data_IF_220453091083
#
_entry.id   IF_220453091083
#
_cell.length_a   1.000
_cell.length_b   1.000
_cell.length_c   1.000
_cell.angle_alpha   90.00
_cell.angle_beta   90.00
_cell.angle_gamma   90.00
#
_symmetry.space_group_name_H-M   'P 1'
#
loop_
_entity.id
_entity.type
_entity.pdbx_description
1 polymer ?
#
# COMPACT_ATOMS: atom_id res chain seq x y z
N UNK A 1 7.45 2.50 20.98
CA UNK A 1 6.09 2.46 21.21
C UNK A 1 5.55 4.10 21.22
N UNK A 2 5.89 5.46 21.26
CA UNK A 2 5.24 6.23 21.13
C UNK A 2 4.94 6.64 19.42
N UNK A 3 5.68 6.30 18.48
CA UNK A 3 5.83 6.79 16.93
C UNK A 3 4.19 5.88 16.51
N UNK A 4 4.42 4.47 16.92
CA UNK A 4 3.19 3.96 16.84
C UNK A 4 1.90 4.01 16.82
N UNK A 5 1.81 4.85 17.84
CA UNK A 5 0.61 5.39 18.40
C UNK A 5 0.59 6.26 18.10
N UNK A 6 1.23 7.43 17.56
CA UNK A 6 1.14 8.55 16.92
C UNK A 6 -0.04 8.32 15.54
N UNK A 7 1.10 7.44 15.08
CA UNK A 7 0.80 7.02 13.54
C UNK A 7 -0.73 5.96 13.54
N UNK A 8 -1.40 5.53 14.90
CA UNK A 8 -2.71 4.85 15.06
C UNK A 8 -3.56 6.24 15.37
N UNK A 9 -3.70 6.66 16.12
CA UNK A 9 -4.29 7.77 16.51
C UNK A 9 -4.30 8.88 15.34
N UNK A 10 -3.33 9.16 14.39
CA UNK A 10 -3.43 9.52 13.02
C UNK A 10 -4.12 9.64 12.34
N UNK A 11 -4.15 7.96 12.03
CA UNK A 11 -5.25 7.00 10.82
C UNK A 11 -6.64 6.86 11.56
N UNK A 12 -6.94 6.68 12.68
CA UNK A 12 -7.89 6.86 13.43
C UNK A 12 -9.29 7.62 13.32
N UNK A 13 -8.19 9.02 13.61
CA UNK A 13 -8.88 10.28 14.08
C UNK A 13 -8.51 11.16 13.26
N UNK A 14 -7.36 11.36 12.98
CA UNK A 14 -6.81 12.70 12.42
C UNK A 14 -6.41 13.01 11.03
N UNK A 15 -6.83 12.00 10.03
CA UNK A 15 -6.45 11.64 8.72
C UNK A 15 -7.28 12.62 7.95
N UNK A 16 -8.67 12.68 8.29
CA UNK A 16 -9.50 14.06 7.74
C UNK A 16 -8.95 15.47 7.51
N UNK A 17 -8.34 15.82 8.59
CA UNK A 17 -7.81 17.49 9.03
C UNK A 17 -6.78 17.31 8.67
N UNK A 18 -6.11 15.99 7.74
CA UNK A 18 -4.44 16.45 7.05
C UNK A 18 -4.36 17.65 5.72
N UNK A 19 -3.51 18.70 5.96
CA UNK A 19 -2.97 19.26 5.05
C UNK A 19 -3.08 19.20 3.88
N UNK A 20 -2.13 17.95 3.53
CA UNK A 20 -2.39 17.28 2.43
C UNK A 20 -3.66 17.05 1.70
N UNK A 21 -4.76 16.27 2.42
CA UNK A 21 -6.18 16.18 1.76
C UNK A 21 -6.67 17.48 0.93
N UNK A 22 -6.54 18.53 1.80
CA UNK A 22 -7.10 19.81 0.89
C UNK A 22 -6.10 19.98 -0.43
N UNK A 23 -4.68 19.99 0.12
CA UNK A 23 -3.94 20.35 -1.14
C UNK A 23 -4.48 19.41 -2.24
N UNK A 24 -4.43 17.65 -2.03
CA UNK A 24 -4.82 17.25 -2.88
C UNK A 24 -5.95 17.33 -4.12
N UNK A 25 -7.09 17.67 -3.02
CA UNK A 25 -8.65 18.41 -3.66
C UNK A 25 -8.02 19.44 -4.31
N UNK A 26 -7.38 20.39 -4.55
CA UNK A 26 -7.04 21.44 -4.89
C UNK A 26 -6.66 21.41 -6.44
N UNK A 27 -5.79 20.49 -5.82
CA UNK A 27 -4.65 20.31 -7.20
C UNK A 27 -5.86 19.41 -8.42
N UNK A 28 -6.20 18.57 -7.79
CA UNK A 28 -7.33 17.61 -8.92
C UNK A 28 -8.12 18.65 -10.02
N UNK A 29 -8.55 19.65 -9.62
CA UNK A 29 -9.72 20.55 -10.23
C UNK A 29 -8.85 21.50 -10.94
N UNK A 30 -7.56 21.71 -11.06
CA UNK A 30 -6.84 22.48 -11.73
C UNK A 30 -6.03 22.22 -12.96
N UNK A 31 -5.18 20.83 -13.40
CA UNK A 31 -4.45 20.47 -14.30
C UNK A 31 -4.41 18.70 -14.61
N UNK A 32 -4.23 18.30 -15.99
CA UNK A 32 -4.54 17.26 -16.33
C UNK A 32 -2.77 16.29 -16.24
N UNK A 33 -2.47 16.52 -15.41
CA UNK A 33 -0.67 16.01 -15.40
C UNK A 33 -0.07 15.65 -14.38
N UNK A 34 0.41 15.04 -14.25
CA UNK A 34 1.30 14.11 -13.43
C UNK A 34 2.48 14.91 -12.46
N UNK A 35 2.14 16.52 -11.82
CA UNK A 35 2.97 17.10 -11.23
C UNK A 35 3.54 16.55 -9.91
N UNK A 36 4.92 16.72 -9.04
CA UNK A 36 4.73 16.82 -7.89
C UNK A 36 4.38 18.01 -7.15
N UNK A 37 3.28 17.36 -5.77
CA UNK A 37 3.05 18.61 -5.35
C UNK A 37 3.84 18.96 -4.23
N UNK A 38 4.48 20.02 -3.85
CA UNK A 38 5.31 19.95 -2.31
C UNK A 38 4.23 20.68 -1.76
N UNK A 39 3.80 20.04 -0.39
CA UNK A 39 3.35 21.34 0.61
C UNK A 39 3.54 20.92 1.59
N UNK A 40 3.87 22.58 2.68
CA UNK A 40 4.36 22.78 3.58
C UNK A 40 3.06 23.03 4.80
N UNK A 41 3.31 22.11 6.03
CA UNK A 41 2.45 22.35 7.18
C UNK A 41 3.12 22.51 8.26
N UNK A 42 2.93 23.79 9.23
CA UNK A 42 3.52 24.34 10.21
C UNK A 42 2.66 23.90 11.24
N UNK A 43 3.38 24.15 12.83
CA UNK A 43 2.13 23.08 13.89
C UNK A 43 1.35 24.67 14.57
N UNK A 44 1.43 26.20 13.68
CA UNK A 44 0.87 27.34 13.74
C UNK A 44 -0.50 27.08 12.24
N UNK A 45 -0.56 26.21 11.57
CA UNK A 45 -1.53 25.80 10.05
C UNK A 45 -2.47 24.95 10.86
N UNK A 46 -2.80 24.59 11.96
CA UNK A 46 -3.44 23.68 12.19
C UNK A 46 -4.24 24.16 13.48
N UNK A 47 -5.74 24.74 13.28
CA UNK A 47 -6.51 25.36 13.93
C UNK A 47 -7.18 23.87 15.01
N UNK A 48 -7.12 22.84 14.37
CA UNK A 48 -7.80 21.77 14.99
C UNK A 48 -6.78 21.35 16.73
N UNK A 49 -7.36 21.40 17.61
CA UNK A 49 -6.54 21.56 18.84
C UNK A 49 -6.01 19.69 19.05
N UNK A 50 -6.14 19.00 19.13
CA UNK A 50 -5.78 17.57 19.92
C UNK A 50 -5.29 17.11 18.59
N UNK A 51 -5.57 17.49 17.28
CA UNK A 51 -4.54 16.72 16.00
C UNK A 51 -3.12 17.85 16.16
N UNK A 52 -3.25 18.83 16.53
CA UNK A 52 -1.95 19.86 16.79
C UNK A 52 -1.16 18.86 17.94
N UNK A 53 -1.85 19.16 18.59
CA UNK A 53 -1.39 18.18 20.13
C UNK A 53 -0.31 17.11 20.27
N UNK A 54 -1.57 16.17 19.77
CA UNK A 54 -0.72 14.84 19.22
C UNK A 54 -0.14 14.39 17.87
N UNK A 55 -0.32 15.04 17.25
CA UNK A 55 0.65 15.08 15.61
C UNK A 55 1.97 15.79 15.63
N UNK A 56 2.23 16.84 16.29
CA UNK A 56 3.10 18.03 15.87
C UNK A 56 3.72 18.48 17.57
N UNK A 57 2.76 18.76 18.47
CA UNK A 57 3.28 19.60 19.74
C UNK A 57 3.85 18.02 20.87
N UNK A 58 3.52 16.56 20.80
CA UNK A 58 4.14 16.04 21.34
C UNK A 58 4.78 14.86 21.16
N UNK A 59 5.01 14.82 19.43
CA UNK A 59 6.39 14.79 19.28
C UNK A 59 7.39 15.73 18.70
N UNK A 60 7.16 16.77 19.27
CA UNK A 60 7.91 18.08 19.16
C UNK A 60 8.65 18.64 17.54
N UNK A 61 7.29 18.65 17.00
CA UNK A 61 7.57 18.59 14.92
C UNK A 61 7.42 20.47 15.08
N UNK A 62 7.85 21.00 14.45
CA UNK A 62 7.82 21.99 14.21
C UNK A 62 7.06 22.00 12.54
N UNK A 63 7.53 21.49 11.66
CA UNK A 63 7.07 21.87 10.15
C UNK A 63 6.92 20.51 9.61
N UNK A 64 6.24 19.92 8.22
CA UNK A 64 6.37 19.10 8.10
C UNK A 64 6.23 19.14 6.23
N UNK A 65 6.97 18.48 5.12
CA UNK A 65 7.17 19.08 3.96
C UNK A 65 6.57 17.48 3.04
N UNK A 66 5.48 18.01 2.50
CA UNK A 66 5.31 16.43 2.05
C UNK A 66 5.22 16.77 0.47
N UNK A 67 6.24 15.99 -0.36
CA UNK A 67 5.76 15.65 -1.40
C UNK A 67 4.69 15.16 -2.03
N UNK A 68 3.69 15.36 -2.71
CA UNK A 68 2.48 14.28 -3.18
C UNK A 68 2.64 14.41 -4.93
N UNK A 69 1.83 13.35 -5.14
CA UNK A 69 1.93 13.41 -6.77
C UNK A 69 1.29 11.76 -6.91
N UNK A 70 -0.14 12.33 -7.59
CA UNK A 70 -1.04 11.57 -8.43
C UNK A 70 -0.65 10.43 -8.85
N UNK A 71 -1.32 9.42 -8.67
CA UNK A 71 -0.68 7.84 -9.57
C UNK A 71 -1.69 7.80 -10.50
N UNK A 72 -1.26 7.76 -11.79
CA UNK A 72 -2.16 7.63 -12.91
C UNK A 72 -3.15 6.37 -12.61
N UNK A 73 -2.60 5.06 -12.55
CA UNK A 73 -2.59 3.64 -12.23
C UNK A 73 -2.89 3.51 -10.86
N UNK A 74 -4.84 3.33 -10.61
CA UNK A 74 -5.39 3.37 -9.22
C UNK A 74 -5.72 4.39 -8.57
N UNK A 75 -5.04 5.59 -9.51
CA UNK A 75 -6.17 7.16 -9.31
C UNK A 75 -5.81 7.63 -7.27
N UNK A 76 -5.08 6.78 -6.99
CA UNK A 76 -4.41 7.05 -5.44
C UNK A 76 -3.00 8.07 -5.29
N UNK A 77 -2.95 8.64 -4.33
CA UNK A 77 -1.89 10.04 -4.39
C UNK A 77 -0.98 9.30 -3.28
N UNK A 78 0.60 9.16 -3.99
CA UNK A 78 1.32 8.83 -3.19
C UNK A 78 2.00 10.19 -2.57
N UNK A 79 2.28 9.74 -0.90
CA UNK A 79 2.91 10.95 -0.59
C UNK A 79 4.16 10.85 0.47
N UNK A 80 5.13 11.48 0.09
CA UNK A 80 6.48 11.03 0.90
C UNK A 80 6.45 12.93 2.05
N UNK A 81 6.44 12.07 3.42
CA UNK A 81 6.25 13.11 4.45
C UNK A 81 7.68 13.68 4.85
N UNK A 82 8.47 14.57 4.90
CA UNK A 82 9.71 14.84 5.95
C UNK A 82 9.37 15.95 6.87
N UNK A 83 9.69 15.39 8.35
CA UNK A 83 9.18 16.08 9.39
C UNK A 83 10.82 16.59 10.02
N UNK A 84 10.71 17.97 10.22
CA UNK A 84 11.47 18.83 11.15
C UNK A 84 11.23 18.92 12.61
N UNK A 85 11.99 18.54 12.88
CA UNK A 85 11.97 18.95 14.79
C UNK A 85 11.73 20.30 15.41
N UNK A 86 11.48 20.56 16.75
CA UNK A 86 11.43 21.76 17.09
C UNK A 86 12.63 22.83 17.04
N UNK A 87 13.39 21.66 17.29
CA UNK A 87 15.16 22.49 17.81
C UNK A 87 15.90 22.49 16.67
N UNK A 88 15.21 22.55 15.09
CA UNK A 88 15.79 23.17 14.21
C UNK A 88 15.10 23.82 13.46
N UNK A 89 13.72 24.36 14.09
CA UNK A 89 12.93 25.44 13.68
C UNK A 89 12.37 24.69 12.23
N UNK A 90 12.08 25.62 11.51
CA UNK A 90 11.04 25.64 10.23
C UNK A 90 11.96 25.39 8.86
N UNK A 91 11.62 24.80 7.88
CA UNK A 91 12.38 24.53 7.00
C UNK A 91 12.65 25.73 5.96
N UNK A 92 13.90 25.87 5.45
CA UNK A 92 14.03 27.42 5.13
C UNK A 92 13.95 27.43 3.33
N UNK A 93 13.70 28.01 2.47
CA UNK A 93 14.30 28.29 1.10
C UNK A 93 15.07 27.63 0.67
N UNK A 94 16.35 27.73 0.76
CA UNK A 94 17.11 26.66 0.00
C UNK A 94 16.97 25.10 0.46
N UNK A 95 16.91 24.69 1.70
CA UNK A 95 16.06 23.14 1.65
C UNK A 95 14.91 22.84 1.32
N UNK A 96 14.13 23.64 1.23
CA UNK A 96 12.61 24.04 0.37
C UNK A 96 13.21 23.27 -1.16
N UNK A 97 13.92 23.97 -1.83
CA UNK A 97 14.56 23.62 -2.86
C UNK A 97 15.18 22.38 -3.68
N UNK A 98 15.96 22.45 -2.15
CA UNK A 98 16.86 20.89 -2.70
C UNK A 98 15.90 20.01 -2.52
N UNK A 99 15.44 19.79 -1.56
CA UNK A 99 14.09 18.56 -1.85
C UNK A 99 13.32 18.39 -2.98
N UNK A 100 12.54 19.53 -3.56
CA UNK A 100 12.27 19.59 -4.85
C UNK A 100 13.46 19.27 -5.81
N UNK A 101 13.85 19.54 -5.48
CA UNK A 101 15.47 19.47 -6.93
C UNK A 101 14.94 18.09 -7.15
N UNK A 102 15.38 16.98 -5.75
CA UNK A 102 15.36 15.56 -5.66
C UNK A 102 14.02 15.15 -5.78
N UNK A 103 12.66 15.71 -5.70
CA UNK A 103 11.71 15.34 -5.78
C UNK A 103 11.13 14.44 -7.05
N UNK A 104 11.70 13.97 -7.86
CA UNK A 104 11.50 13.31 -9.38
C UNK A 104 11.84 11.98 -8.72
N UNK A 105 13.17 11.88 -8.21
CA UNK A 105 13.96 10.50 -7.62
C UNK A 105 13.28 9.99 -6.32
N UNK A 106 13.38 10.93 -5.88
CA UNK A 106 12.29 10.21 -4.36
C UNK A 106 10.77 9.76 -4.49
N UNK A 107 10.48 10.16 -5.51
CA UNK A 107 9.32 10.05 -6.02
C UNK A 107 9.36 8.52 -6.48
N UNK A 108 10.09 8.17 -7.70
CA UNK A 108 10.27 7.48 -8.35
C UNK A 108 10.92 5.43 -7.84
N UNK A 109 11.96 6.39 -6.36
CA UNK A 109 12.18 5.06 -6.15
C UNK A 109 11.43 4.94 -4.93
N UNK A 110 10.44 5.28 -4.00
CA UNK A 110 9.03 4.94 -3.71
C UNK A 110 8.08 4.24 -4.15
N UNK A 111 7.64 4.56 -5.40
CA UNK A 111 6.85 3.90 -5.94
C UNK A 111 7.35 2.47 -6.75
N UNK A 112 8.46 2.27 -6.99
CA UNK A 112 9.16 0.95 -6.96
C UNK A 112 9.14 0.03 -5.70
N UNK A 113 9.54 0.95 -5.16
CA UNK A 113 9.68 0.00 -3.54
C UNK A 113 8.25 -0.74 -3.15
N UNK A 114 7.44 0.83 -3.02
CA UNK A 114 6.02 0.36 -3.45
C UNK A 114 5.43 -0.68 -3.69
N UNK A 115 5.69 -0.38 -5.30
CA UNK A 115 5.63 -2.12 -6.22
C UNK A 115 6.13 -3.09 -5.70
N UNK A 116 7.03 -3.17 -5.34
CA UNK A 116 7.70 -4.42 -4.82
C UNK A 116 7.34 -5.12 -3.67
N UNK A 117 6.90 -4.06 -2.51
CA UNK A 117 6.42 -4.24 -1.46
C UNK A 117 5.39 -5.01 -1.41
N UNK A 118 3.91 -4.55 -2.41
CA UNK A 118 2.87 -5.28 -2.71
C UNK A 118 3.05 -6.61 -3.44
N UNK A 119 3.83 -6.70 -4.44
CA UNK A 119 4.41 -8.17 -5.12
C UNK A 119 4.61 -8.85 -4.44
N UNK A 120 5.85 -8.88 -3.28
CA UNK A 120 6.07 -9.39 -2.24
C UNK A 120 4.86 -9.95 -1.14
N UNK A 121 4.46 -8.77 -0.82
CA UNK A 121 3.90 -9.40 0.77
C UNK A 121 2.17 -9.32 0.51
N UNK A 122 1.40 -8.89 -0.60
CA UNK A 122 0.22 -8.14 -0.44
C UNK A 122 -0.28 -9.73 -1.99
N UNK A 123 0.30 -9.50 -3.01
CA UNK A 123 -0.16 -10.22 -4.44
C UNK A 123 -0.81 -11.46 -3.60
N UNK A 124 -0.03 -12.54 -3.16
CA UNK A 124 -0.78 -13.75 -2.40
C UNK A 124 -2.41 -13.70 -2.05
N UNK A 125 -2.33 -12.86 -1.30
CA UNK A 125 -3.47 -12.68 -0.95
C UNK A 125 -4.89 -11.81 -1.15
N UNK A 126 -4.34 -10.82 -1.80
CA UNK A 126 -5.14 -10.38 -2.68
C UNK A 126 -6.06 -11.07 -3.75
N UNK A 127 -4.59 -12.19 -4.72
CA UNK A 127 -5.18 -13.05 -5.76
C UNK A 127 -6.17 -14.12 -5.30
N UNK A 128 -5.70 -14.38 -3.86
CA UNK A 128 -6.49 -15.42 -3.15
C UNK A 128 -7.73 -14.76 -3.03
N UNK A 129 -8.06 -13.93 -2.43
CA UNK A 129 -9.17 -13.27 -2.09
C UNK A 129 -10.48 -12.85 -3.71
N UNK A 130 -9.72 -12.62 -5.22
CA UNK A 130 -10.36 -12.85 -6.13
C UNK A 130 -10.70 -14.52 -6.53
N UNK A 131 -9.99 -15.29 -6.53
CA UNK A 131 -10.28 -16.17 -6.87
C UNK A 131 -11.52 -17.05 -5.97
N UNK A 132 -11.15 -16.43 -4.45
CA UNK A 132 -12.70 -17.15 -3.86
C UNK A 132 -13.75 -16.20 -3.96
N UNK A 133 -13.76 -15.13 -4.21
CA UNK A 133 -15.12 -14.15 -4.62
C UNK A 133 -15.57 -15.00 -6.22
N UNK A 134 -14.79 -15.24 -7.04
CA UNK A 134 -14.40 -16.06 -8.33
C UNK A 134 -15.46 -17.34 -8.15
N UNK A 135 -14.88 -18.03 -7.54
CA UNK A 135 -15.28 -19.50 -6.90
C UNK A 135 -16.03 -19.50 -5.46
N UNK A 136 -16.64 -19.26 -4.97
CA UNK A 136 -17.70 -19.30 -3.35
C UNK A 136 -17.75 -20.85 -3.20
N UNK A 137 -18.03 -21.54 -4.11
CA UNK A 137 -18.22 -22.91 -3.76
C UNK A 137 -17.06 -23.92 -2.94
N UNK A 138 -15.51 -23.15 -3.11
CA UNK A 138 -14.24 -23.62 -2.67
C UNK A 138 -14.53 -23.69 -1.44
N UNK A 139 -14.14 -25.27 -0.79
CA UNK A 139 -14.13 -25.52 0.33
C UNK A 139 -13.38 -24.55 1.69
N UNK A 140 -12.99 -25.08 2.76
CA UNK A 140 -11.74 -24.36 3.87
C UNK A 140 -10.55 -25.20 3.47
N UNK A 141 -10.71 -26.54 2.64
CA UNK A 141 -9.54 -27.24 2.44
C UNK A 141 -8.89 -26.03 1.13
N UNK A 142 -9.84 -26.33 -0.19
CA UNK A 142 -9.46 -25.85 -1.51
C UNK A 142 -8.87 -24.42 -0.96
N UNK A 143 -9.18 -23.22 -0.22
CA UNK A 143 -8.87 -22.05 -0.08
C UNK A 143 -7.31 -22.51 0.37
N UNK A 144 -7.02 -23.29 1.73
CA UNK A 144 -6.00 -23.59 2.02
C UNK A 144 -5.02 -23.56 1.04
N UNK A 145 -5.14 -25.16 0.14
CA UNK A 145 -4.86 -25.01 -1.10
C UNK A 145 -4.24 -23.96 -2.00
N UNK A 146 -5.23 -23.79 -2.19
CA UNK A 146 -5.12 -22.16 -3.30
C UNK A 146 -4.00 -21.09 -2.71
N UNK A 147 -3.86 -20.68 -1.26
CA UNK A 147 -3.29 -19.84 -0.38
C UNK A 147 -1.51 -20.30 -0.97
N UNK A 148 -1.57 -21.55 -0.69
CA UNK A 148 -0.30 -22.54 -0.59
C UNK A 148 0.74 -22.47 -2.13
N UNK A 149 -0.50 -22.82 -3.13
CA UNK A 149 -0.36 -22.72 -4.84
C UNK A 149 0.10 -21.15 -5.05
N UNK A 150 -0.81 -20.11 -4.73
CA UNK A 150 0.00 -18.84 -5.16
C UNK A 150 0.99 -17.82 -4.43
N UNK A 151 1.11 -18.93 -3.20
CA UNK A 151 2.31 -18.12 -3.02
C UNK A 151 4.03 -19.17 -3.42
N UNK A 152 3.72 -19.84 -4.34
CA UNK A 152 4.59 -20.91 -5.38
C UNK A 152 5.04 -22.02 -4.74
N UNK A 153 4.25 -22.31 -4.10
CA UNK A 153 4.42 -24.04 -3.57
C UNK A 153 4.43 -25.19 -4.24
N UNK A 154 4.61 -25.94 -4.10
CA UNK A 154 4.68 -27.42 -5.25
C UNK A 154 4.11 -28.29 -4.59
N UNK A 155 3.73 -29.01 -5.30
CA UNK A 155 2.81 -30.35 -4.17
C UNK A 155 4.12 -31.05 -2.89
N UNK A 156 4.72 -31.19 -3.29
CA UNK A 156 6.58 -31.50 -2.58
C UNK A 156 5.76 -30.31 -1.08
N UNK A 157 6.25 -29.30 -1.18
CA UNK A 157 6.11 -28.49 0.02
C UNK A 157 4.72 -27.95 0.49
N UNK A 158 3.72 -28.39 -0.09
CA UNK A 158 2.70 -28.39 0.34
C UNK A 158 1.74 -29.81 0.87
N UNK A 159 2.39 -31.00 0.49
CA UNK A 159 1.91 -31.90 1.24
C UNK A 159 2.28 -31.76 2.84
N UNK A 160 3.31 -32.16 3.84
CA UNK A 160 3.52 -31.34 4.82
C UNK A 160 2.63 -30.66 5.34
N UNK A 161 2.40 -28.86 4.91
CA UNK A 161 2.28 -28.26 5.66
C UNK A 161 0.26 -28.45 5.63
N UNK A 162 -0.72 -29.41 4.85
CA UNK A 162 -1.72 -29.77 4.66
C UNK A 162 -1.98 -30.91 5.59
N UNK A 163 -1.15 -31.48 5.79
CA UNK A 163 -1.11 -32.56 6.32
C UNK A 163 -1.91 -34.25 5.89
N UNK A 164 -1.05 -34.02 5.03
CA UNK A 164 -1.33 -34.77 3.34
C UNK A 164 -0.11 -35.66 3.48
N UNK A 165 -0.58 -36.88 2.34
CA UNK A 165 0.64 -37.67 1.86
C UNK A 165 0.86 -37.12 0.55
N UNK A 166 2.46 -37.03 0.46
CA UNK A 166 3.22 -35.98 -1.29
C UNK A 166 2.33 -36.63 -2.15
N UNK A 167 1.95 -38.17 -2.63
CA UNK A 167 1.03 -38.90 -3.30
C UNK A 167 -0.45 -38.10 -3.68
N UNK A 168 -0.84 -38.03 -2.17
CA UNK A 168 -1.92 -37.22 -2.65
C UNK A 168 -2.02 -35.65 -3.01
N UNK A 169 -1.32 -35.00 -2.50
CA UNK A 169 -1.00 -33.34 -2.92
C UNK A 169 -1.45 -32.76 -4.36
N UNK A 170 -0.47 -33.98 -5.39
CA UNK A 170 -0.73 -33.82 -6.67
C UNK A 170 -1.89 -34.07 -7.44
N UNK A 171 -2.94 -35.07 -6.50
CA UNK A 171 -4.37 -35.07 -7.10
C UNK A 171 -5.57 -33.98 -6.21
N UNK A 172 -5.05 -33.39 -5.29
CA UNK A 172 -5.64 -32.23 -4.52
C UNK A 172 -5.17 -31.28 -5.38
N UNK A 173 -4.17 -30.92 -6.06
CA UNK A 173 -3.46 -29.35 -6.95
C UNK A 173 -4.55 -29.64 -7.99
N UNK A 174 -4.65 -31.14 -8.64
CA UNK A 174 -5.56 -31.15 -9.80
C UNK A 174 -7.11 -30.89 -9.79
N UNK A 175 -7.40 -31.51 -8.61
CA UNK A 175 -8.83 -31.74 -8.35
C UNK A 175 -9.13 -29.78 -7.95
N UNK A 176 -8.67 -29.20 -7.61
CA UNK A 176 -8.56 -27.49 -7.36
C UNK A 176 -8.90 -26.74 -8.37
N UNK A 177 -7.68 -27.18 -9.77
CA UNK A 177 -7.71 -26.61 -11.01
C UNK A 177 -8.81 -27.14 -11.77
N UNK A 178 -9.63 -28.40 -11.61
CA UNK A 178 -10.67 -28.16 -12.42
C UNK A 178 -11.96 -27.80 -11.49
N UNK A 179 -11.81 -27.50 -10.47
CA UNK A 179 -12.85 -26.50 -9.58
C UNK A 179 -13.01 -25.06 -10.53
N UNK A 180 -11.66 -24.44 -10.32
CA UNK A 180 -11.19 -23.41 -11.33
C UNK A 180 -10.96 -23.07 -12.41
N UNK A 181 -11.73 -24.02 -13.53
CA UNK A 181 -11.68 -24.27 -14.57
C UNK A 181 -10.44 -24.01 -15.30
N UNK A 182 -8.84 -24.28 -14.80
CA UNK A 182 -7.84 -24.08 -15.01
C UNK A 182 -7.01 -25.44 -15.37
N UNK A 183 -6.18 -25.39 -16.47
CA UNK A 183 -5.44 -26.39 -16.57
C UNK A 183 -3.95 -26.70 -16.01
N UNK A 184 -3.33 -25.61 -15.32
CA UNK A 184 -2.50 -25.94 -14.61
C UNK A 184 -1.93 -24.62 -13.39
N UNK A 185 -0.69 -24.10 -13.34
CA UNK A 185 -0.57 -22.91 -11.95
C UNK A 185 -0.26 -21.96 -13.16
N UNK A 186 0.22 -21.83 -14.11
CA UNK A 186 0.28 -20.81 -15.27
C UNK A 186 -1.17 -19.97 -15.45
N UNK A 187 -2.04 -21.04 -15.71
CA UNK A 187 -3.63 -20.26 -16.23
C UNK A 187 -4.09 -19.71 -14.63
N UNK A 188 -4.12 -20.96 -13.32
CA UNK A 188 -4.39 -20.40 -12.47
C UNK A 188 -4.05 -18.91 -11.90
N UNK A 189 -2.82 -18.31 -12.51
CA UNK A 189 -1.93 -17.01 -12.41
C UNK A 189 -2.54 -16.25 -13.26
N UNK A 190 -3.07 -16.59 -14.54
CA UNK A 190 -3.80 -15.93 -15.13
C UNK A 190 -5.16 -15.62 -15.20
N UNK A 191 -5.93 -16.65 -14.47
CA UNK A 191 -7.01 -16.35 -14.25
C UNK A 191 -7.34 -14.46 -13.17
N UNK A 192 -6.31 -14.55 -12.07
CA UNK A 192 -5.92 -13.89 -11.09
C UNK A 192 -5.72 -12.45 -11.59
N UNK A 193 -4.74 -12.53 -12.66
CA UNK A 193 -3.86 -11.80 -12.67
C UNK A 193 -5.02 -10.98 -14.36
N UNK A 194 -5.40 -11.80 -15.28
CA UNK A 194 -6.45 -11.40 -16.18
C UNK A 194 -7.76 -10.38 -15.86
N UNK A 195 -8.11 -10.44 -14.76
CA UNK A 195 -9.22 -9.97 -13.92
C UNK A 195 -8.65 -8.20 -13.76
N UNK A 196 -8.40 -7.73 -14.71
CA UNK A 196 -7.68 -6.59 -15.17
C UNK A 196 -9.22 -5.70 -15.14
N UNK A 197 -9.14 -4.39 -13.49
CA UNK A 197 -9.53 -3.12 -14.63
C UNK A 197 -10.92 -2.88 -15.23
N UNK A 198 -12.17 -3.06 -14.31
CA UNK A 198 -13.12 -2.46 -15.17
C UNK A 198 -13.59 -1.53 -14.08
#
# INVERSE_FOLDING_TARGET
>A
MQISRISRDYVERFHSLDGNRQAMLDHRAKYGGARILAQLQSVEDITHRDYRRVCYEQPQISQRMALLNHQEEGGAWLSINFYRGREHGNFNQREIEFIESVAPLLIQVTRLHYRAFIEANQMPSLLRQRVELLFPELTRRDRELLRHLLSGLGAEDIAPLMGIQRSSAATYIKRLYRKVGVSGHRELLGLVVRSRWS
#
